data_IF_278154237270
#
_entry.id   IF_278154237270
#
_cell.length_a   1.000
_cell.length_b   1.000
_cell.length_c   1.000
_cell.angle_alpha   90.00
_cell.angle_beta   90.00
_cell.angle_gamma   90.00
#
_symmetry.space_group_name_H-M   'P 1'
#
loop_
_entity.id
_entity.type
_entity.pdbx_description
1 polymer ?
#
# COMPACT_ATOMS: atom_id res chain seq x y z
N UNK A 1 56.79 37.10 26.70
CA UNK A 1 56.30 35.95 26.94
C UNK A 1 54.96 35.98 26.85
N UNK A 2 54.44 35.67 25.55
CA UNK A 2 52.45 36.08 25.47
C UNK A 2 52.12 34.51 26.23
N UNK A 3 51.06 34.82 26.81
CA UNK A 3 50.15 33.98 27.73
C UNK A 3 49.11 33.39 26.57
N UNK A 4 49.34 31.66 26.79
CA UNK A 4 48.59 31.34 25.79
C UNK A 4 46.89 31.30 25.98
N UNK A 5 45.95 31.29 25.25
CA UNK A 5 44.68 31.73 25.60
C UNK A 5 44.09 29.86 25.50
N UNK A 6 43.44 29.87 26.60
CA UNK A 6 42.44 28.64 26.86
C UNK A 6 41.43 28.54 25.58
N UNK A 7 41.09 27.95 25.28
CA UNK A 7 40.09 27.48 24.83
C UNK A 7 39.23 26.70 25.34
N UNK A 8 38.30 27.71 25.94
CA UNK A 8 37.35 26.04 26.23
C UNK A 8 36.16 25.88 25.50
N UNK A 9 35.86 24.59 25.26
CA UNK A 9 35.18 24.18 24.55
C UNK A 9 33.57 23.96 25.22
N UNK A 10 32.52 25.28 24.71
CA UNK A 10 31.62 25.20 25.14
C UNK A 10 30.40 23.61 24.69
N UNK A 11 30.51 22.62 26.03
CA UNK A 11 29.66 21.81 25.52
C UNK A 11 28.54 22.17 25.26
N UNK A 12 27.47 22.16 24.34
CA UNK A 12 26.18 22.46 24.36
C UNK A 12 25.25 21.30 24.64
N UNK A 13 25.61 20.36 25.06
CA UNK A 13 25.18 18.78 25.68
C UNK A 13 25.07 19.44 27.14
N UNK A 14 23.03 19.02 26.53
CA UNK A 14 22.61 19.30 28.07
C UNK A 14 23.08 17.79 28.55
N UNK A 15 22.74 17.18 30.30
CA UNK A 15 23.06 16.06 30.43
C UNK A 15 22.21 15.03 29.66
N UNK A 16 22.19 13.94 29.47
CA UNK A 16 21.64 12.62 28.78
C UNK A 16 20.46 12.45 29.77
N UNK A 17 19.10 12.68 30.09
CA UNK A 17 17.84 12.68 30.82
C UNK A 17 17.71 11.07 30.11
N UNK A 18 17.25 10.34 31.60
CA UNK A 18 17.32 9.19 31.66
C UNK A 18 16.34 8.55 30.60
N UNK A 19 15.94 7.83 29.73
CA UNK A 19 15.39 7.35 28.56
C UNK A 19 14.02 7.33 29.49
N UNK A 20 12.83 7.92 28.72
CA UNK A 20 11.28 7.94 28.90
C UNK A 20 11.43 6.66 29.06
N UNK A 21 10.53 6.47 30.12
CA UNK A 21 9.51 4.90 31.09
C UNK A 21 8.79 4.45 29.71
N UNK A 22 8.39 3.23 29.57
CA UNK A 22 7.77 2.91 28.87
C UNK A 22 6.71 3.11 29.07
N UNK A 23 5.24 4.01 28.41
CA UNK A 23 4.00 3.86 28.45
C UNK A 23 4.28 5.44 29.10
N UNK A 24 5.21 6.00 29.23
CA UNK A 24 4.93 7.63 29.36
C UNK A 24 4.46 8.25 28.08
N UNK A 25 3.45 9.22 27.87
CA UNK A 25 2.88 10.03 26.94
C UNK A 25 4.36 11.03 26.70
N UNK A 26 4.45 10.63 25.41
CA UNK A 26 5.22 12.10 24.77
C UNK A 26 5.05 13.38 24.94
N UNK A 27 6.07 14.07 25.48
CA UNK A 27 5.60 15.95 25.64
C UNK A 27 5.49 16.23 25.05
N UNK A 28 4.92 17.19 24.85
CA UNK A 28 4.28 18.33 24.46
C UNK A 28 5.61 19.05 23.62
N UNK A 29 7.28 19.33 24.15
CA UNK A 29 7.98 19.92 23.83
C UNK A 29 9.47 19.06 23.42
N UNK A 30 9.59 18.69 22.75
CA UNK A 30 11.12 18.44 22.62
C UNK A 30 12.45 18.96 22.98
N UNK A 31 13.53 18.89 23.85
CA UNK A 31 14.56 19.60 24.40
C UNK A 31 15.63 19.19 23.30
N UNK A 32 15.47 18.10 22.53
CA UNK A 32 16.79 17.39 22.02
C UNK A 32 16.03 16.97 20.99
N UNK A 33 16.52 16.89 19.70
CA UNK A 33 15.37 16.24 18.44
C UNK A 33 15.92 14.63 18.29
N UNK A 34 17.22 14.32 19.27
CA UNK A 34 17.50 13.34 19.10
C UNK A 34 16.77 12.21 19.81
N UNK A 35 16.19 12.52 20.93
CA UNK A 35 15.19 11.91 21.83
C UNK A 35 13.92 11.96 21.21
N UNK A 36 13.28 13.01 20.40
CA UNK A 36 12.14 12.96 19.36
C UNK A 36 12.28 11.97 18.66
N UNK A 37 13.67 12.01 17.46
CA UNK A 37 13.82 10.68 16.80
C UNK A 37 13.83 9.61 17.47
N UNK A 38 14.30 9.25 18.02
CA UNK A 38 14.29 7.85 19.13
C UNK A 38 12.67 7.20 19.67
N UNK A 39 12.04 8.04 20.14
CA UNK A 39 11.32 7.61 20.85
C UNK A 39 9.89 7.68 19.53
N UNK A 40 9.88 8.57 18.28
CA UNK A 40 9.00 8.36 17.13
C UNK A 40 9.14 6.95 16.54
N UNK A 41 10.73 7.10 16.27
CA UNK A 41 11.27 5.70 15.78
C UNK A 41 10.39 4.73 16.56
N UNK A 42 10.80 4.46 17.45
CA UNK A 42 9.99 2.94 18.23
C UNK A 42 8.61 2.88 18.52
N UNK A 43 7.93 4.03 18.10
CA UNK A 43 6.41 4.03 18.21
C UNK A 43 5.85 3.88 17.06
N UNK A 44 6.48 3.97 16.13
CA UNK A 44 6.17 3.85 14.59
C UNK A 44 6.60 2.47 14.38
N UNK A 45 7.64 1.84 15.03
CA UNK A 45 8.09 0.62 15.40
C UNK A 45 7.15 -0.60 15.73
N UNK A 46 6.28 -0.02 16.70
CA UNK A 46 4.70 -0.56 17.85
C UNK A 46 3.79 -0.99 17.32
N UNK A 47 3.88 0.37 16.25
CA UNK A 47 2.77 0.78 15.55
C UNK A 47 2.77 -0.38 14.09
N UNK A 48 4.02 -0.43 14.00
CA UNK A 48 3.71 -1.43 12.25
C UNK A 48 3.67 -2.73 13.05
N UNK A 49 4.10 -2.92 13.79
CA UNK A 49 3.84 -4.33 14.44
C UNK A 49 2.55 -5.10 15.02
N UNK A 50 1.82 -4.09 15.64
CA UNK A 50 0.69 -4.25 16.09
C UNK A 50 -0.43 -3.91 14.58
N UNK A 51 -0.54 -3.35 13.70
CA UNK A 51 -0.88 -3.65 12.63
C UNK A 51 -0.52 -4.95 11.40
N UNK A 52 0.79 -5.31 11.63
CA UNK A 52 0.96 -6.43 10.97
C UNK A 52 0.58 -7.45 11.68
N UNK A 53 0.99 -7.70 13.03
CA UNK A 53 -0.01 -8.63 13.80
C UNK A 53 -2.26 -8.87 13.64
N UNK A 54 -2.21 -7.87 13.49
CA UNK A 54 -3.64 -7.72 13.62
C UNK A 54 -4.02 -8.34 11.52
N UNK A 55 -3.03 -7.87 11.28
CA UNK A 55 -3.67 -8.47 9.42
C UNK A 55 -3.19 -10.36 9.69
N UNK A 56 -2.11 -10.51 9.79
CA UNK A 56 -1.73 -11.59 10.45
C UNK A 56 -3.07 -12.60 10.66
N UNK A 57 -3.33 -12.27 12.21
CA UNK A 57 -4.46 -12.92 13.06
C UNK A 57 -5.68 -12.72 12.16
N UNK A 58 -6.25 -11.88 11.48
CA UNK A 58 -7.36 -11.68 10.22
C UNK A 58 -7.24 -12.84 9.12
N UNK A 59 -5.87 -13.21 8.33
CA UNK A 59 -5.53 -13.98 7.30
C UNK A 59 -5.94 -15.69 7.95
N UNK A 60 -5.22 -15.66 9.28
CA UNK A 60 -5.39 -17.25 10.14
C UNK A 60 -6.66 -17.79 10.90
N UNK A 61 -7.75 -16.61 11.42
CA UNK A 61 -8.64 -16.95 11.78
C UNK A 61 -10.15 -16.49 11.04
N UNK A 62 -10.30 -15.40 9.94
CA UNK A 62 -11.30 -15.04 9.44
C UNK A 62 -11.77 -16.04 8.15
N UNK A 63 -12.87 -16.35 8.57
CA UNK A 63 -13.40 -17.19 6.94
C UNK A 63 -13.21 -16.21 5.59
N UNK A 64 -12.91 -16.84 4.08
CA UNK A 64 -12.76 -16.19 3.24
C UNK A 64 -13.71 -14.89 2.84
N UNK A 65 -15.28 -15.39 3.10
CA UNK A 65 -16.46 -14.69 2.90
C UNK A 65 -16.21 -13.61 3.58
N UNK A 66 -15.77 -13.33 5.15
CA UNK A 66 -15.59 -12.36 5.75
C UNK A 66 -14.59 -11.37 5.69
N UNK A 67 -13.38 -11.95 5.22
CA UNK A 67 -12.34 -11.37 4.64
C UNK A 67 -13.29 -10.19 3.31
N UNK A 68 -13.65 -10.71 2.68
CA UNK A 68 -14.41 -10.29 1.13
C UNK A 68 -15.57 -8.86 1.47
N UNK A 69 -16.68 -9.09 2.59
CA UNK A 69 -17.09 -8.69 2.92
C UNK A 69 -16.37 -7.47 3.66
N UNK A 70 -15.41 -7.68 4.73
CA UNK A 70 -15.07 -6.34 5.05
C UNK A 70 -13.89 -5.81 4.19
N UNK A 71 -13.94 -6.21 2.85
CA UNK A 71 -13.18 -5.51 1.66
C UNK A 71 -11.68 -5.43 2.12
N UNK A 72 -11.09 -6.14 2.77
CA UNK A 72 -9.62 -6.13 2.84
C UNK A 72 -9.01 -7.23 2.23
N UNK A 73 -9.57 -8.22 1.76
CA UNK A 73 -9.07 -9.01 0.37
C UNK A 73 -10.20 -9.32 -0.75
N UNK A 74 -9.69 -9.89 -2.13
CA UNK A 74 -10.11 -10.01 -3.00
C UNK A 74 -9.49 -11.62 -3.60
N UNK A 75 -10.25 -12.70 -4.15
CA UNK A 75 -9.89 -13.89 -4.31
C UNK A 75 -10.71 -14.03 -5.44
N UNK A 76 -10.04 -15.54 -6.61
CA UNK A 76 -10.20 -15.63 -7.23
C UNK A 76 -10.52 -14.50 -8.40
N UNK A 77 -8.95 -13.97 -8.55
CA UNK A 77 -9.30 -12.65 -9.77
C UNK A 77 -8.19 -13.56 -10.90
N UNK A 78 -8.60 -12.68 -12.16
CA UNK A 78 -7.32 -13.02 -13.08
C UNK A 78 -6.40 -11.85 -13.72
N UNK A 79 -5.66 -11.96 -13.72
CA UNK A 79 -4.15 -11.10 -13.91
C UNK A 79 -3.90 -10.68 -15.51
N UNK A 80 -3.61 -9.74 -15.57
CA UNK A 80 -3.55 -9.80 -17.20
C UNK A 80 -2.57 -8.44 -16.92
N UNK A 81 -1.04 -8.57 -17.62
CA UNK A 81 0.06 -7.83 -18.12
C UNK A 81 -0.33 -6.60 -18.72
N UNK A 82 0.07 -5.65 -18.15
CA UNK A 82 -0.40 -4.04 -18.56
C UNK A 82 0.92 -3.15 -18.35
N UNK A 83 1.88 -3.43 -19.42
CA UNK A 83 2.81 -2.84 -19.92
C UNK A 83 3.67 -2.65 -18.84
N UNK A 84 4.79 -1.95 -18.65
CA UNK A 84 6.01 -1.41 -17.51
C UNK A 84 5.54 -0.06 -17.07
N UNK A 85 6.11 0.41 -15.90
CA UNK A 85 6.23 1.47 -15.40
C UNK A 85 7.31 1.58 -14.65
N UNK A 86 8.25 2.22 -14.69
CA UNK A 86 9.79 2.31 -14.29
C UNK A 86 10.58 1.02 -14.18
N UNK A 87 10.49 0.36 -14.98
CA UNK A 87 10.92 -1.23 -14.87
C UNK A 87 10.58 -2.93 -14.42
N UNK A 88 9.21 -1.71 -14.00
CA UNK A 88 7.99 -2.80 -12.60
C UNK A 88 7.30 -3.10 -13.84
N UNK A 89 6.44 -4.30 -13.92
CA UNK A 89 5.28 -4.99 -14.53
C UNK A 89 4.14 -4.25 -13.42
N UNK A 90 3.14 -3.84 -14.49
CA UNK A 90 1.84 -3.20 -14.29
C UNK A 90 0.89 -4.49 -14.94
N UNK A 91 0.42 -5.09 -13.40
CA UNK A 91 -0.56 -5.80 -13.35
C UNK A 91 -1.98 -5.30 -13.36
N UNK A 92 -3.22 -5.76 -14.24
CA UNK A 92 -4.43 -5.04 -13.94
C UNK A 92 -4.97 -6.53 -13.23
N UNK A 93 -6.06 -6.72 -12.75
CA UNK A 93 -6.74 -7.97 -11.84
C UNK A 93 -7.90 -7.57 -12.05
N UNK A 94 -9.00 -9.02 -12.64
CA UNK A 94 -10.21 -8.50 -13.11
C UNK A 94 -11.11 -9.58 -12.27
N UNK A 95 -12.64 -10.03 -12.21
CA UNK A 95 -13.07 -10.88 -11.33
C UNK A 95 -13.31 -11.99 -12.69
N UNK A 96 -13.43 -13.30 -12.68
CA UNK A 96 -13.15 -14.48 -12.99
C UNK A 96 -14.65 -14.36 -14.20
N UNK A 97 -15.57 -13.83 -13.77
CA UNK A 97 -17.01 -13.28 -14.81
C UNK A 97 -16.57 -12.38 -14.96
N UNK A 98 -15.59 -11.50 -15.78
CA UNK A 98 -15.92 -10.54 -16.37
C UNK A 98 -17.15 -9.46 -15.69
N UNK A 99 -17.19 -9.40 -14.64
CA UNK A 99 -17.91 -8.59 -13.86
C UNK A 99 -17.22 -7.73 -12.74
N UNK A 100 -17.77 -6.42 -12.31
CA UNK A 100 -17.07 -5.57 -11.76
C UNK A 100 -16.62 -6.45 -10.40
N UNK A 101 -15.38 -6.08 -9.82
CA UNK A 101 -14.85 -6.50 -8.42
C UNK A 101 -15.67 -6.21 -7.00
N UNK A 102 -15.55 -7.39 -6.34
CA UNK A 102 -16.42 -7.22 -4.96
C UNK A 102 -16.12 -5.83 -4.49
N UNK A 103 -16.80 -5.26 -3.17
CA UNK A 103 -16.73 -4.13 -2.64
C UNK A 103 -15.47 -4.33 -1.96
N UNK A 104 -14.77 -3.23 -2.10
CA UNK A 104 -13.74 -3.49 -1.02
C UNK A 104 -12.47 -1.86 -1.13
N UNK A 105 -12.17 -1.80 0.03
CA UNK A 105 -11.36 -0.79 1.01
C UNK A 105 -10.11 -0.27 0.26
N UNK A 106 -9.45 -0.77 -0.71
CA UNK A 106 -8.41 -0.32 -1.61
C UNK A 106 -8.51 0.67 -2.03
N UNK A 107 -7.78 1.42 -2.16
CA UNK A 107 -7.28 2.54 -2.48
C UNK A 107 -6.24 3.25 -3.24
N UNK A 108 -5.62 3.98 -3.84
CA UNK A 108 -4.57 4.47 -4.70
C UNK A 108 -3.63 4.64 -3.53
N UNK A 109 -2.46 3.89 -3.70
CA UNK A 109 -0.88 3.93 -2.73
C UNK A 109 -1.45 2.82 -1.66
N UNK A 110 -2.54 1.92 -1.49
CA UNK A 110 -2.76 1.34 -0.94
C UNK A 110 -1.22 -0.08 -0.95
N UNK A 111 -0.28 -0.55 -0.17
CA UNK A 111 0.16 -1.66 -0.26
C UNK A 111 -0.43 -2.94 -0.39
N UNK A 112 -0.35 -3.99 -0.97
CA UNK A 112 -1.28 -4.97 -1.37
C UNK A 112 -0.20 -6.07 -1.75
N UNK A 113 -0.50 -7.83 -0.61
CA UNK A 113 0.20 -8.65 -1.07
C UNK A 113 -0.36 -9.51 -1.47
N UNK A 114 0.10 -9.90 -2.88
CA UNK A 114 -0.58 -10.99 -4.20
C UNK A 114 0.30 -12.09 -3.73
N UNK A 115 -0.64 -13.46 -3.86
CA UNK A 115 -0.49 -14.28 -3.75
C UNK A 115 -1.33 -15.41 -4.53
N UNK A 116 -0.92 -16.73 -5.24
CA UNK A 116 -1.22 -17.52 -6.07
C UNK A 116 -2.34 -18.65 -5.53
N UNK A 117 -2.10 -18.96 -4.12
CA UNK A 117 -3.32 -19.68 -3.30
C UNK A 117 -3.10 -19.41 -2.06
N UNK A 118 -2.21 -19.30 -1.56
CA UNK A 118 -2.12 -19.19 -0.02
C UNK A 118 -0.69 -18.37 0.02
N UNK A 119 -1.38 -17.09 0.87
CA UNK A 119 -0.24 -16.07 1.14
C UNK A 119 0.47 -16.67 2.54
N UNK A 120 0.39 -17.28 3.37
CA UNK A 120 1.47 -18.02 4.38
C UNK A 120 1.86 -18.63 4.12
N UNK A 121 1.69 -19.90 2.77
CA UNK A 121 2.77 -21.14 2.25
C UNK A 121 3.33 -20.70 1.69
N UNK A 122 3.42 -19.73 0.73
CA UNK A 122 3.87 -19.32 -0.79
C UNK A 122 4.28 -18.04 -0.63
N UNK A 123 5.48 -18.22 -1.49
CA UNK A 123 6.03 -16.88 -2.31
C UNK A 123 4.82 -15.76 -2.54
N UNK A 124 4.84 -14.79 -1.44
CA UNK A 124 3.66 -13.53 -1.75
C UNK A 124 4.71 -12.18 -2.71
N UNK A 125 3.84 -11.96 -3.08
CA UNK A 125 4.48 -10.90 -4.28
C UNK A 125 3.78 -9.58 -3.58
N UNK A 126 4.86 -8.25 -3.01
CA UNK A 126 4.68 -6.90 -2.75
C UNK A 126 4.64 -6.45 -3.87
N UNK A 127 3.04 -5.69 -4.03
CA UNK A 127 2.59 -4.24 -4.85
C UNK A 127 1.65 -3.32 -4.37
N UNK A 128 1.53 -2.10 -5.04
CA UNK A 128 1.40 -0.98 -4.82
C UNK A 128 -0.11 -0.92 -5.52
N UNK A 129 -1.25 -0.20 -5.00
CA UNK A 129 -2.41 -0.10 -5.48
C UNK A 129 -2.60 1.19 -6.74
N UNK A 130 -1.99 1.26 -7.70
CA UNK A 130 -2.63 2.17 -8.99
C UNK A 130 -3.73 2.42 -9.49
N UNK A 131 -4.59 3.30 -9.75
CA UNK A 131 -5.86 3.25 -9.94
C UNK A 131 -5.86 2.85 -11.74
N UNK A 132 -5.75 2.17 -11.99
CA UNK A 132 -6.74 2.50 -13.18
C UNK A 132 -7.73 2.12 -13.92
N UNK A 133 -7.80 3.45 -15.07
CA UNK A 133 -9.02 3.89 -14.72
C UNK A 133 -10.45 3.53 -14.63
N UNK A 134 -11.57 3.43 -14.40
CA UNK A 134 -12.67 2.86 -15.33
C UNK A 134 -12.29 2.00 -16.27
N UNK A 135 -13.29 1.00 -16.63
CA UNK A 135 -13.56 0.39 -17.59
C UNK A 135 -14.68 1.78 -18.14
N UNK A 136 -14.51 2.84 -18.63
CA UNK A 136 -15.54 4.01 -19.15
C UNK A 136 -15.66 3.89 -20.69
N UNK A 137 -16.13 2.71 -21.22
CA UNK A 137 -17.11 3.65 -22.42
C UNK A 137 -16.02 3.91 -23.49
N UNK A 138 -15.69 2.44 -24.50
CA UNK A 138 -15.77 2.74 -26.10
C UNK A 138 -16.99 1.86 -26.55
N UNK A 139 -17.81 2.58 -26.24
CA UNK A 139 -19.03 2.06 -26.99
C UNK A 139 -19.11 2.69 -27.91
N UNK A 140 -18.44 2.23 -29.14
CA UNK A 140 -18.70 2.30 -30.94
C UNK A 140 -19.56 1.20 -31.27
N UNK A 141 -20.20 1.32 -31.41
CA UNK A 141 -21.56 0.42 -31.90
C UNK A 141 -21.54 0.86 -33.49
N UNK A 142 -20.62 1.00 -33.82
CA UNK A 142 -20.54 1.20 -35.68
C UNK A 142 -21.43 -0.05 -36.28
N UNK A 143 -22.96 0.25 -36.44
CA UNK A 143 -23.85 -0.47 -36.77
C UNK A 143 -23.02 -1.50 -38.21
N UNK A 144 -23.39 -3.15 -38.05
CA UNK A 144 -22.82 -3.21 -39.98
C UNK A 144 -23.81 -2.94 -41.00
N UNK A 145 -23.39 -1.99 -41.51
CA UNK A 145 -23.90 -1.28 -43.02
C UNK A 145 -24.19 -2.71 -43.79
N UNK A 146 -25.02 -3.45 -43.83
CA UNK A 146 -25.48 -4.12 -44.58
C UNK A 146 -26.99 -3.42 -45.42
N UNK A 147 -26.34 -3.10 -46.20
CA UNK A 147 -27.32 -3.23 -47.47
C UNK A 147 -26.73 -3.77 -49.04
N UNK A 148 -27.10 -4.60 -49.81
CA UNK A 148 -26.75 -5.32 -50.78
C UNK A 148 -26.86 -4.40 -52.85
N UNK A 149 -26.19 -4.62 -53.08
CA UNK A 149 -26.09 -4.08 -54.55
C UNK A 149 -27.51 -4.29 -55.24
N UNK A 150 -28.35 -3.65 -55.69
CA UNK A 150 -29.19 -3.75 -56.79
C UNK A 150 -29.21 -2.95 -58.25
N UNK A 151 -28.65 -4.02 -59.09
CA UNK A 151 -28.43 -3.80 -60.34
C UNK A 151 -29.62 -3.13 -61.47
N UNK A 152 -29.70 -2.40 -62.49
CA UNK A 152 -30.13 -1.69 -63.29
C UNK A 152 -31.33 -2.50 -63.87
N UNK A 153 -32.35 -2.51 -64.40
CA UNK A 153 -33.30 -2.80 -65.93
C UNK A 153 -34.92 -2.46 -65.04
N UNK A 154 -35.60 -1.07 -65.79
CA UNK A 154 -35.55 -0.85 -66.71
C UNK A 154 -36.18 0.65 -66.88
#
# INVERSE_FOLDING_TARGET
MARKGSVKRMNSASDPEPPMAKGEPAPDRWRRSQDHFSTMTDLIKQELDDETQLVEERWKTWSKQRLVMAGVSLFDLKARVQGRFFGEDIVVFEAQDSGRLPEHRFSHGDIVLISRSRPWGEKVVEGWCSTAAPPACAGRERAPSRRPKRRMAS
#
